data_IF_186754371239
#
_entry.id   IF_186754371239
#
_cell.length_a   1.000
_cell.length_b   1.000
_cell.length_c   1.000
_cell.angle_alpha   90.00
_cell.angle_beta   90.00
_cell.angle_gamma   90.00
#
_symmetry.space_group_name_H-M   'P 1'
#
loop_
_entity.id
_entity.type
_entity.pdbx_description
1 polymer ?
#
# COMPACT_ATOMS: atom_id res chain seq x y z
N UNK A 1 -2.31 -19.51 -13.62
CA UNK A 1 -2.80 -19.33 -12.43
C UNK A 1 -3.48 -17.61 -12.83
N UNK A 2 -5.30 -17.95 -11.89
CA UNK A 2 -5.87 -16.39 -12.55
C UNK A 2 -6.60 -15.82 -11.01
N UNK A 3 -5.60 -16.38 -10.21
CA UNK A 3 -5.79 -15.82 -8.79
C UNK A 3 -5.76 -14.09 -8.15
N UNK A 4 -7.18 -13.22 -8.14
CA UNK A 4 -7.16 -12.36 -7.80
C UNK A 4 -5.90 -11.46 -6.83
N UNK A 5 -5.44 -10.19 -6.71
CA UNK A 5 -4.66 -9.90 -5.68
C UNK A 5 -4.69 -8.55 -5.24
N UNK A 6 -5.57 -8.41 -4.24
CA UNK A 6 -5.04 -7.10 -3.53
C UNK A 6 -3.58 -7.09 -2.73
N UNK A 7 -3.14 -5.84 -3.34
CA UNK A 7 -1.49 -5.42 -2.40
C UNK A 7 -1.31 -4.46 -2.02
N UNK A 8 -1.80 -4.44 -0.37
CA UNK A 8 -0.96 -3.02 0.45
C UNK A 8 0.50 -3.09 0.58
N UNK A 9 0.23 -1.73 0.22
CA UNK A 9 1.81 -0.99 0.54
C UNK A 9 1.91 0.22 1.01
N UNK A 10 2.92 0.82 1.37
CA UNK A 10 3.17 2.31 2.40
C UNK A 10 4.09 2.52 1.91
N UNK A 11 4.33 3.61 2.04
CA UNK A 11 4.88 5.07 1.16
C UNK A 11 6.95 5.09 2.23
N UNK A 12 6.50 4.85 3.69
CA UNK A 12 7.45 5.09 4.70
C UNK A 12 7.76 3.43 4.90
N UNK A 13 7.66 2.68 4.08
CA UNK A 13 7.97 1.37 4.43
C UNK A 13 9.26 1.43 4.59
N UNK A 14 10.55 0.65 5.70
CA UNK A 14 11.50 0.81 5.96
C UNK A 14 12.18 -0.76 5.78
N UNK A 15 11.50 -1.44 6.22
CA UNK A 15 11.95 -2.71 5.90
C UNK A 15 11.57 -3.64 4.99
N UNK A 16 10.51 -3.06 3.76
CA UNK A 16 10.15 -3.41 2.83
C UNK A 16 9.83 -2.49 1.84
N UNK A 17 11.01 -1.53 1.11
CA UNK A 17 10.59 0.02 0.53
C UNK A 17 9.99 -0.68 -0.81
N UNK A 18 9.14 0.55 -1.06
CA UNK A 18 8.00 -0.22 -2.48
C UNK A 18 9.07 0.23 -3.27
N UNK A 19 10.07 1.08 -3.80
CA UNK A 19 10.60 1.31 -4.76
C UNK A 19 11.96 0.04 -5.34
N UNK A 20 12.36 -0.33 -4.17
CA UNK A 20 13.42 -1.56 -4.15
C UNK A 20 12.53 -2.62 -4.28
N UNK A 21 11.28 -3.36 -3.25
CA UNK A 21 11.20 -4.53 -3.23
C UNK A 21 9.79 -4.72 -3.82
N UNK A 22 8.75 -3.94 -3.60
CA UNK A 22 7.40 -4.37 -3.64
C UNK A 22 6.96 -3.99 -5.13
N UNK A 23 7.38 -2.71 -5.19
CA UNK A 23 6.86 -2.40 -7.12
C UNK A 23 7.08 -3.22 -8.08
N UNK A 24 8.47 -4.24 -8.07
CA UNK A 24 9.24 -4.76 -9.18
C UNK A 24 8.15 -6.09 -8.63
N UNK A 25 7.69 -6.72 -7.89
CA UNK A 25 7.31 -8.03 -7.57
C UNK A 25 5.64 -7.74 -8.10
N UNK A 26 5.19 -6.37 -7.59
CA UNK A 26 4.26 -6.56 -8.32
C UNK A 26 3.89 -6.66 -9.42
N UNK A 27 5.32 -5.88 -11.11
CA UNK A 27 5.17 -6.18 -12.58
C UNK A 27 4.95 -7.41 -12.84
N UNK A 28 5.88 -8.56 -12.08
CA UNK A 28 5.86 -9.80 -12.26
C UNK A 28 4.25 -10.42 -12.15
N UNK A 29 3.19 -10.23 -11.56
CA UNK A 29 1.64 -10.64 -11.51
C UNK A 29 1.11 -10.72 -12.67
N UNK A 30 0.89 -11.94 -13.75
CA UNK A 30 0.39 -12.16 -14.72
C UNK A 30 -1.06 -12.24 -14.47
N UNK A 31 -1.86 -11.92 -13.38
CA UNK A 31 -3.38 -11.92 -13.09
C UNK A 31 -4.01 -10.66 -13.55
N UNK A 32 -5.04 -10.76 -14.45
CA UNK A 32 -5.59 -10.10 -14.65
C UNK A 32 -5.94 -8.76 -13.55
N UNK A 33 -6.62 -9.53 -12.29
CA UNK A 33 -7.37 -8.62 -11.53
C UNK A 33 -5.99 -8.45 -10.25
N UNK A 34 -5.27 -7.62 -10.32
CA UNK A 34 -4.47 -7.21 -9.73
C UNK A 34 -4.56 -5.85 -9.39
N UNK A 35 -4.64 -5.28 -8.29
CA UNK A 35 -4.38 -3.84 -7.37
C UNK A 35 -3.13 -4.01 -6.52
N UNK A 36 -2.98 -2.31 -6.78
CA UNK A 36 -1.90 -2.04 -5.92
C UNK A 36 -2.41 -1.15 -4.99
N UNK A 37 -2.21 -1.02 -3.69
CA UNK A 37 -3.19 -0.12 -2.91
C UNK A 37 -1.58 0.76 -2.45
N UNK A 38 -1.27 2.26 -2.96
CA UNK A 38 -0.18 3.18 -1.63
C UNK A 38 -0.62 3.76 -0.76
N UNK A 39 -0.49 3.55 0.68
CA UNK A 39 -1.01 4.31 1.54
C UNK A 39 0.43 5.59 1.82
N UNK A 40 0.61 6.63 1.79
CA UNK A 40 1.39 7.39 1.86
C UNK A 40 1.47 7.73 3.44
N UNK A 41 3.10 8.16 3.92
CA UNK A 41 3.27 8.10 5.30
C UNK A 41 2.91 7.17 6.24
N UNK A 42 2.46 6.31 5.47
CA UNK A 42 2.76 4.36 6.29
C UNK A 42 3.70 4.04 6.48
N UNK A 43 4.05 3.60 7.37
CA UNK A 43 4.94 2.41 7.60
C UNK A 43 4.81 0.92 7.88
N UNK A 44 5.38 -0.46 7.50
CA UNK A 44 5.68 -1.43 7.60
C UNK A 44 4.83 -2.20 8.93
N UNK A 45 5.50 -1.46 10.04
CA UNK A 45 5.39 -1.83 11.29
C UNK A 45 5.61 -0.14 11.94
N UNK A 46 4.85 0.64 12.62
CA UNK A 46 4.65 1.82 13.26
C UNK A 46 5.88 1.97 14.32
N UNK A 47 7.50 1.99 13.97
CA UNK A 47 8.45 1.49 15.25
C UNK A 47 8.59 3.31 15.68
N UNK A 48 8.37 3.38 16.74
CA UNK A 48 9.23 4.74 17.61
C UNK A 48 10.45 4.56 17.08
N UNK A 49 11.29 5.06 16.14
CA UNK A 49 12.86 5.31 16.19
C UNK A 49 13.12 6.66 17.32
N UNK A 50 12.32 7.17 18.01
CA UNK A 50 12.30 8.50 18.73
C UNK A 50 13.14 7.72 19.73
N UNK A 51 12.15 6.81 20.24
CA UNK A 51 12.55 6.19 21.82
C UNK A 51 13.39 5.01 21.57
N UNK A 52 14.17 4.22 20.36
CA UNK A 52 15.40 3.71 19.71
C UNK A 52 16.02 4.51 20.18
N UNK A 53 16.23 6.14 19.51
CA UNK A 53 17.57 6.97 19.42
C UNK A 53 17.68 7.33 20.51
N UNK A 54 16.90 7.66 21.93
CA UNK A 54 16.63 8.13 23.18
C UNK A 54 16.91 6.94 24.27
N UNK A 55 17.30 5.77 23.89
CA UNK A 55 17.35 4.34 24.35
C UNK A 55 15.84 4.32 25.89
N UNK A 56 14.98 5.02 25.35
CA UNK A 56 13.61 5.33 26.68
C UNK A 56 12.42 4.47 25.93
N UNK A 57 12.70 2.66 25.82
CA UNK A 57 12.22 1.51 26.12
C UNK A 57 13.08 0.56 26.96
N UNK A 58 11.57 -0.48 27.58
CA UNK A 58 11.99 -1.74 28.19
C UNK A 58 12.01 -3.16 27.65
N UNK A 59 11.28 -3.00 26.38
CA UNK A 59 10.74 -3.69 25.49
C UNK A 59 10.30 -3.63 23.90
N UNK A 60 10.60 -4.38 23.15
CA UNK A 60 10.18 -4.11 21.77
C UNK A 60 9.00 -3.68 21.24
N UNK A 61 7.86 -4.34 22.41
CA UNK A 61 6.61 -3.96 21.93
C UNK A 61 6.37 -2.72 22.41
N UNK A 62 6.80 -1.98 23.19
CA UNK A 62 6.71 -0.79 23.77
C UNK A 62 7.22 0.38 22.22
N UNK A 63 7.92 -0.44 20.99
CA UNK A 63 8.28 0.23 19.94
C UNK A 63 7.19 -0.03 19.36
N UNK A 64 6.76 -0.24 19.12
CA UNK A 64 5.16 -0.42 18.32
C UNK A 64 4.56 0.12 18.44
N UNK A 65 4.20 1.55 17.68
CA UNK A 65 2.84 1.83 17.97
C UNK A 65 1.99 1.30 17.12
N UNK A 66 0.61 1.36 17.27
CA UNK A 66 -0.44 1.20 16.46
C UNK A 66 -0.65 1.88 15.17
N UNK A 67 -0.57 1.07 14.14
CA UNK A 67 -1.50 2.10 13.02
C UNK A 67 -2.76 3.45 13.27
N UNK A 68 -2.38 4.41 12.65
CA UNK A 68 -3.32 5.47 12.69
C UNK A 68 -4.64 4.89 12.03
N UNK A 69 -6.21 5.20 12.75
CA UNK A 69 -7.43 4.20 13.00
C UNK A 69 -7.59 4.50 11.32
N UNK A 70 -6.94 5.93 10.45
CA UNK A 70 -7.58 5.95 9.30
C UNK A 70 -6.84 5.13 8.04
N UNK A 71 -5.50 4.71 8.33
CA UNK A 71 -4.69 3.06 7.49
C UNK A 71 -5.77 2.00 8.31
N UNK A 72 -6.35 1.84 9.42
CA UNK A 72 -6.36 0.32 9.22
C UNK A 72 -7.87 0.45 8.62
N UNK A 73 -8.87 1.95 8.69
CA UNK A 73 -10.02 1.93 8.03
C UNK A 73 -9.68 1.66 6.29
N UNK A 74 -8.38 1.94 5.22
CA UNK A 74 -8.11 1.60 4.11
C UNK A 74 -8.04 0.12 4.05
N UNK A 75 -7.18 -0.10 4.93
CA UNK A 75 -7.34 -1.89 4.98
C UNK A 75 -8.42 -2.54 4.98
N UNK A 76 -9.88 -2.18 5.77
CA UNK A 76 -10.52 -2.61 5.94
C UNK A 76 -11.56 -2.46 4.62
N UNK A 77 -11.38 -1.40 3.84
CA UNK A 77 -12.83 -0.69 2.90
C UNK A 77 -11.94 -1.81 1.90
N UNK A 78 -10.75 -1.41 1.07
CA UNK A 78 -9.83 -2.29 0.01
C UNK A 78 -10.11 -3.66 0.17
N UNK A 79 -10.06 -4.17 1.49
CA UNK A 79 -10.51 -5.23 1.96
C UNK A 79 -11.45 -6.17 1.75
N UNK A 80 -12.69 -5.30 2.32
CA UNK A 80 -13.75 -5.67 1.85
C UNK A 80 -14.77 -5.36 0.51
N UNK A 81 -14.13 -4.40 0.05
CA UNK A 81 -13.88 -4.71 -1.45
C UNK A 81 -13.85 -5.72 -2.45
N UNK A 82 -12.67 -6.22 -2.30
CA UNK A 82 -12.31 -7.22 -2.89
C UNK A 82 -12.75 -8.52 -2.51
N UNK A 83 -12.96 -8.53 -1.05
CA UNK A 83 -13.62 -10.02 -1.31
C UNK A 83 -15.06 -10.11 -1.38
N UNK A 84 -15.74 -9.04 -1.33
CA UNK A 84 -17.07 -8.98 -2.01
C UNK A 84 -17.03 -9.19 -3.59
N UNK A 85 -15.91 -8.81 -4.09
CA UNK A 85 -16.14 -8.93 -5.58
C UNK A 85 -15.49 -10.08 -6.02
N UNK A 86 -14.82 -10.60 -5.74
CA UNK A 86 -13.81 -11.98 -6.05
C UNK A 86 -14.08 -13.51 -4.73
N UNK A 87 -14.86 -13.19 -4.28
CA UNK A 87 -15.31 -14.73 -3.03
C UNK A 87 -16.33 -14.67 -3.24
N UNK A 88 -17.50 -13.53 -2.93
CA UNK A 88 -18.66 -13.14 -2.47
C UNK A 88 -19.63 -13.34 -4.01
N UNK A 89 -19.01 -13.11 -4.79
CA UNK A 89 -19.46 -12.62 -6.16
C UNK A 89 -20.28 -11.74 -6.38
N UNK A 90 -19.87 -10.33 -5.30
CA UNK A 90 -20.92 -9.17 -5.54
C UNK A 90 -20.45 -8.21 -6.38
N UNK A 91 -20.26 -7.89 -8.06
CA UNK A 91 -19.54 -7.15 -8.44
C UNK A 91 -19.99 -5.37 -8.61
N UNK A 92 -21.18 -5.17 -7.68
CA UNK A 92 -21.24 -3.51 -7.18
C UNK A 92 -20.21 -3.36 -6.81
N UNK A 93 -19.31 -4.22 -5.92
CA UNK A 93 -18.27 -3.97 -5.04
C UNK A 93 -17.17 -3.46 -5.60
N UNK A 94 -16.83 -3.47 -7.29
CA UNK A 94 -15.87 -3.09 -8.07
C UNK A 94 -15.48 -1.76 -8.43
N UNK A 95 -16.82 -1.42 -8.30
CA UNK A 95 -16.42 -0.03 -8.32
C UNK A 95 -15.74 0.84 -6.57
N UNK A 96 -15.65 0.30 -6.14
CA UNK A 96 -14.86 0.84 -4.82
C UNK A 96 -13.12 -0.09 -5.11
N UNK A 97 -12.57 -0.72 -5.99
CA UNK A 97 -11.44 -1.03 -6.79
C UNK A 97 -11.14 -0.63 -7.39
N UNK A 98 -10.92 1.14 -7.33
CA UNK A 98 -10.30 2.49 -8.76
C UNK A 98 -9.69 3.49 -8.10
N UNK A 99 -9.09 4.06 -8.61
CA UNK A 99 -8.41 5.33 -8.29
C UNK A 99 -9.49 6.27 -7.61
N UNK A 100 -10.17 6.54 -8.12
CA UNK A 100 -11.63 7.32 -7.98
C UNK A 100 -11.78 7.40 -6.25
N UNK A 101 -12.12 6.25 -6.15
CA UNK A 101 -12.76 5.46 -4.97
C UNK A 101 -11.62 5.85 -3.77
N UNK A 102 -9.56 5.57 -4.41
CA UNK A 102 -8.89 5.61 -3.40
C UNK A 102 -9.02 7.13 -2.69
N UNK A 103 -9.15 8.48 -4.06
CA UNK A 103 -8.78 9.45 -4.12
C UNK A 103 -10.36 9.94 -3.34
N UNK A 104 -10.98 9.44 -2.93
CA UNK A 104 -12.52 9.87 -2.28
C UNK A 104 -12.19 9.58 -0.75
N UNK A 105 -11.67 8.65 -0.58
CA UNK A 105 -11.25 8.43 0.81
C UNK A 105 -10.09 8.51 1.72
N UNK A 106 -9.00 8.90 0.47
CA UNK A 106 -7.55 9.37 1.25
C UNK A 106 -7.56 10.74 1.80
N UNK A 107 -7.41 10.41 2.96
CA UNK A 107 -7.44 11.69 4.19
C UNK A 107 -5.61 11.89 4.22
N UNK A 108 -5.36 13.06 4.48
CA UNK A 108 -4.10 13.73 4.72
C UNK A 108 -3.54 13.28 6.34
N UNK A 109 -2.55 13.09 6.74
CA UNK A 109 -1.48 13.18 5.80
C UNK A 109 -1.45 11.97 5.09
N UNK A 110 -2.11 10.99 5.39
CA UNK A 110 -1.86 9.16 4.53
C UNK A 110 -2.89 9.29 3.28
N UNK A 111 -2.79 10.18 2.30
CA UNK A 111 -2.91 10.08 1.28
C UNK A 111 -2.79 8.79 0.47
N UNK A 112 -4.01 8.23 -0.71
CA UNK A 112 -4.34 7.33 -1.31
C UNK A 112 -3.27 7.15 -2.62
N UNK A 113 -2.84 6.31 -3.48
CA UNK A 113 -2.39 5.52 -4.56
C UNK A 113 -3.20 4.72 -5.02
N UNK A 114 -3.70 4.20 -5.94
CA UNK A 114 -4.03 3.01 -6.65
C UNK A 114 -3.99 2.88 -7.94
N UNK A 115 -3.32 1.42 -8.17
CA UNK A 115 -2.96 1.22 -9.65
C UNK A 115 -3.49 -0.19 -10.25
N UNK A 116 -4.06 -0.73 -10.89
CA UNK A 116 -4.35 -2.44 -11.50
C UNK A 116 -3.27 -2.57 -12.46
N UNK A 117 -2.31 -1.80 -12.76
CA UNK A 117 -1.29 -2.25 -14.04
C UNK A 117 -0.11 -1.37 -13.62
N UNK A 118 1.40 -1.98 -13.72
CA UNK A 118 2.45 -1.30 -13.73
C UNK A 118 3.25 -2.56 -14.75
N UNK A 119 4.03 -1.73 -15.79
CA UNK A 119 4.69 -2.76 -16.03
C UNK A 119 6.21 -2.24 -15.61
N UNK A 120 7.12 -3.03 -15.86
CA UNK A 120 8.86 -2.83 -15.29
C UNK A 120 9.30 -1.78 -16.29
N UNK A 121 8.53 -1.60 -17.57
CA UNK A 121 8.99 -0.61 -18.26
C UNK A 121 8.49 1.25 -17.91
N UNK A 122 7.31 0.97 -17.30
CA UNK A 122 6.62 2.57 -16.55
C UNK A 122 7.25 2.55 -15.52
N UNK A 123 7.53 1.53 -14.59
CA UNK A 123 8.30 1.19 -13.60
C UNK A 123 9.70 2.29 -13.40
N UNK A 124 10.27 1.49 -14.62
CA UNK A 124 11.71 1.99 -14.85
C UNK A 124 11.79 3.51 -15.50
N UNK A 125 11.10 3.80 -16.48
CA UNK A 125 10.78 5.06 -16.73
C UNK A 125 10.53 6.13 -15.58
N UNK A 126 9.62 6.20 -14.71
CA UNK A 126 9.35 7.06 -13.79
C UNK A 126 10.32 7.04 -12.46
N UNK A 127 11.13 5.88 -12.16
CA UNK A 127 12.56 5.81 -11.83
C UNK A 127 13.79 6.69 -12.13
N UNK A 128 13.45 6.56 -13.29
CA UNK A 128 14.67 7.49 -14.37
C UNK A 128 14.24 9.26 -14.18
N UNK A 129 12.82 9.35 -13.88
CA UNK A 129 12.52 10.88 -14.15
C UNK A 129 12.65 11.12 -12.21
N UNK A 130 12.32 10.62 -11.79
CA UNK A 130 12.34 10.93 -10.13
C UNK A 130 13.85 11.55 -9.58
N UNK A 131 14.95 10.30 -9.94
CA UNK A 131 16.21 10.77 -10.16
C UNK A 131 16.57 12.35 -10.76
N UNK A 132 16.15 12.54 -11.85
CA UNK A 132 16.57 13.86 -12.63
C UNK A 132 16.25 15.16 -11.70
N UNK A 133 15.04 15.01 -11.13
CA UNK A 133 14.10 16.06 -10.28
C UNK A 133 14.86 16.30 -8.76
N UNK A 134 15.71 15.51 -8.18
CA UNK A 134 16.37 15.47 -7.00
C UNK A 134 17.90 15.90 -7.57
#
# INVERSE_FOLDING_TARGET
FKLPVLWGSASEDKITPIVLEQANSFTWLTTPDKYLVLTEGADHINIDFGAIRENSFTSLAELIQPDPDVVNGYANAFGLAFFQTHVADRPEYSSYLQASYAQTIGEKPFNLSFVRSLSETQLSKTLKQARKTN
#
